data_IF_209702010681
#
_entry.id   IF_209702010681
#
_cell.length_a   1.000
_cell.length_b   1.000
_cell.length_c   1.000
_cell.angle_alpha   90.00
_cell.angle_beta   90.00
_cell.angle_gamma   90.00
#
_symmetry.space_group_name_H-M   'P 1'
#
loop_
_entity.id
_entity.type
_entity.pdbx_description
1 polymer ?
#
# COMPACT_ATOMS: atom_id res chain seq x y z
N UNK A 1 49.39 17.35 11.82
CA UNK A 1 48.84 16.44 10.61
C UNK A 1 47.35 17.65 10.07
N UNK A 2 47.29 18.25 9.77
CA UNK A 2 46.18 19.13 8.49
C UNK A 2 45.15 18.27 7.96
N UNK A 3 44.12 17.27 8.58
CA UNK A 3 43.11 16.72 7.07
C UNK A 3 42.49 17.73 6.25
N UNK A 4 42.80 17.38 4.90
CA UNK A 4 42.82 18.44 3.98
C UNK A 4 40.90 19.05 4.23
N UNK A 5 40.33 19.64 4.28
CA UNK A 5 38.74 20.03 4.68
C UNK A 5 37.93 19.48 3.22
N UNK A 6 38.65 19.00 2.14
CA UNK A 6 37.57 18.17 0.92
C UNK A 6 37.72 16.75 1.56
N UNK A 7 38.17 16.33 2.27
CA UNK A 7 38.09 14.92 2.97
C UNK A 7 37.09 15.07 3.51
N UNK A 8 36.79 15.84 4.99
CA UNK A 8 35.74 15.93 6.02
C UNK A 8 34.85 16.32 5.05
N UNK A 9 34.72 17.13 3.67
CA UNK A 9 33.53 17.70 3.00
C UNK A 9 32.68 16.30 2.46
N UNK A 10 33.69 15.88 1.99
CA UNK A 10 32.67 14.73 0.86
C UNK A 10 32.51 13.44 1.49
N UNK A 11 33.31 13.24 3.02
CA UNK A 11 32.37 12.17 3.93
C UNK A 11 31.33 12.55 4.59
N UNK A 12 30.87 13.87 4.85
CA UNK A 12 29.68 14.45 5.25
C UNK A 12 29.00 14.26 4.45
N UNK A 13 28.93 14.95 2.76
CA UNK A 13 27.97 14.86 1.71
C UNK A 13 27.47 13.13 1.28
N UNK A 14 28.37 12.45 1.58
CA UNK A 14 28.23 10.73 1.71
C UNK A 14 27.78 10.44 2.49
N UNK A 15 27.61 10.89 3.79
CA UNK A 15 26.84 11.11 4.87
C UNK A 15 25.70 11.16 5.46
N UNK A 16 25.28 12.74 4.63
CA UNK A 16 24.25 13.63 4.40
C UNK A 16 23.17 12.47 3.06
N UNK A 17 23.91 12.05 2.63
CA UNK A 17 23.23 11.46 1.26
C UNK A 17 22.73 9.73 1.72
N UNK A 18 23.18 9.03 2.49
CA UNK A 18 23.00 8.41 3.57
C UNK A 18 22.18 8.42 3.97
N UNK A 19 22.09 9.38 4.82
CA UNK A 19 20.79 9.88 5.86
C UNK A 19 19.31 9.89 5.10
N UNK A 20 19.38 10.53 3.68
CA UNK A 20 18.42 10.98 2.99
C UNK A 20 17.82 9.91 2.76
N UNK A 21 18.65 8.75 1.96
CA UNK A 21 17.60 7.06 1.72
C UNK A 21 17.22 6.59 2.82
N UNK A 22 17.63 6.63 3.99
CA UNK A 22 17.17 5.90 5.59
C UNK A 22 15.82 7.00 5.97
N UNK A 23 15.46 8.24 5.27
CA UNK A 23 14.00 8.32 5.49
C UNK A 23 12.87 7.47 5.89
N UNK A 24 12.27 7.14 6.59
CA UNK A 24 11.24 5.99 6.43
C UNK A 24 10.13 6.82 5.87
N UNK A 25 9.68 6.71 5.05
CA UNK A 25 8.71 7.58 4.02
C UNK A 25 7.75 7.69 5.22
N UNK A 26 7.49 9.24 5.34
CA UNK A 26 6.21 9.41 6.19
C UNK A 26 4.99 9.81 5.18
N UNK A 27 4.37 8.29 5.56
CA UNK A 27 3.33 7.97 4.95
C UNK A 27 2.62 6.31 4.78
N UNK A 28 1.65 6.09 5.19
CA UNK A 28 1.16 4.71 4.95
C UNK A 28 1.62 3.84 3.38
N UNK A 29 2.56 2.86 3.85
CA UNK A 29 3.44 2.34 2.82
C UNK A 29 2.88 1.40 1.30
N UNK A 30 2.23 2.01 0.71
CA UNK A 30 1.17 1.80 -0.52
C UNK A 30 1.23 0.52 -0.34
N UNK A 31 0.37 -0.42 -0.73
CA UNK A 31 0.31 -1.73 -0.65
C UNK A 31 1.26 -2.25 -1.71
N UNK A 32 1.60 -3.45 -2.31
CA UNK A 32 2.52 -3.61 -3.15
C UNK A 32 1.34 -4.21 -4.64
N UNK A 33 1.97 -3.82 -5.47
CA UNK A 33 0.77 -4.08 -6.35
C UNK A 33 -0.24 -2.96 -7.10
N UNK A 34 -0.48 -1.92 -5.59
CA UNK A 34 -1.41 -0.76 -5.81
C UNK A 34 -0.76 0.53 -6.19
N UNK A 35 -1.72 0.88 -6.54
CA UNK A 35 -1.47 2.89 -6.88
C UNK A 35 -1.65 3.38 -5.85
N UNK A 36 -1.39 4.27 -4.84
CA UNK A 36 -2.12 5.05 -3.92
C UNK A 36 -2.25 6.57 -4.13
N UNK A 37 -3.36 7.35 -3.94
CA UNK A 37 -3.11 8.33 -3.73
C UNK A 37 -3.94 8.85 -2.42
N UNK A 38 -3.00 9.30 -1.69
CA UNK A 38 -3.38 9.61 -0.22
C UNK A 38 -4.11 7.95 0.88
N UNK A 39 -4.99 8.09 0.61
CA UNK A 39 -5.71 6.90 1.27
C UNK A 39 -6.96 6.41 0.77
N UNK A 40 -6.29 6.20 -0.83
CA UNK A 40 -6.99 5.46 -1.86
C UNK A 40 -6.16 4.70 -2.65
N UNK A 41 -6.76 3.29 -2.61
CA UNK A 41 -5.91 2.62 -2.87
C UNK A 41 -6.10 1.39 -3.64
N UNK A 42 -5.49 2.23 -5.07
CA UNK A 42 -6.37 1.56 -6.67
C UNK A 42 -5.24 0.27 -6.77
N UNK A 43 -5.95 -0.89 -7.01
CA UNK A 43 -5.18 -2.24 -7.06
C UNK A 43 -5.84 -3.27 -8.05
N UNK A 44 -6.43 -1.92 -9.26
CA UNK A 44 -7.09 -2.74 -10.37
C UNK A 44 -6.40 -3.64 -11.37
N UNK A 45 -6.55 -4.52 -12.02
CA UNK A 45 -5.48 -5.23 -12.55
C UNK A 45 -4.72 -6.32 -12.40
N UNK A 46 -4.40 -6.50 -11.15
CA UNK A 46 -3.67 -7.27 -10.44
C UNK A 46 -3.38 -8.35 -10.48
N UNK A 47 -4.66 -9.35 -10.39
CA UNK A 47 -5.31 -10.52 -11.33
C UNK A 47 -5.35 -11.27 -9.23
N UNK A 48 -5.96 -10.68 -8.72
CA UNK A 48 -6.36 -10.98 -7.37
C UNK A 48 -7.53 -12.28 -7.88
N UNK A 49 -7.21 -12.85 -6.52
CA UNK A 49 -8.35 -13.91 -6.62
C UNK A 49 -9.13 -13.90 -5.31
N UNK A 50 -8.79 -12.79 -4.79
CA UNK A 50 -9.52 -13.04 -2.93
C UNK A 50 -8.92 -11.53 -2.71
N UNK A 51 -9.52 -10.93 -2.14
CA UNK A 51 -9.30 -9.43 -1.44
C UNK A 51 -7.79 -9.73 -0.66
N UNK A 52 -6.92 -8.43 -0.64
CA UNK A 52 -5.46 -8.55 -0.16
C UNK A 52 -5.32 -8.35 1.13
N UNK A 53 -4.54 -8.97 2.16
CA UNK A 53 -4.58 -8.55 3.12
C UNK A 53 -3.97 -7.78 3.66
N UNK A 54 -4.04 -6.33 3.31
CA UNK A 54 -3.18 -5.15 3.68
C UNK A 54 -2.70 -4.72 4.94
N UNK A 55 -1.65 -5.04 5.75
CA UNK A 55 -1.45 -5.06 7.15
C UNK A 55 -1.56 -3.23 7.08
N UNK A 56 -1.54 -2.53 5.78
CA UNK A 56 -1.50 -1.07 6.23
C UNK A 56 -3.72 -0.85 6.90
N UNK A 57 -3.39 -0.29 7.87
CA UNK A 57 -4.81 -0.39 8.86
C UNK A 57 -4.97 1.13 8.50
N UNK A 58 -6.10 1.55 7.15
CA UNK A 58 -6.81 2.69 7.01
C UNK A 58 -6.77 3.49 6.02
N UNK A 59 -6.98 2.76 4.81
CA UNK A 59 -7.40 3.33 3.41
C UNK A 59 -9.07 4.13 3.66
N UNK A 60 -9.31 4.75 2.95
CA UNK A 60 -10.62 5.23 3.36
C UNK A 60 -11.64 4.72 1.84
N UNK A 61 -10.73 4.16 0.68
CA UNK A 61 -10.73 4.14 -0.48
C UNK A 61 -9.74 2.62 -0.79
N UNK A 62 -11.22 1.86 -1.33
CA UNK A 62 -10.02 0.37 -1.91
C UNK A 62 -10.81 0.33 -3.46
N UNK A 63 -10.09 -0.02 -4.22
CA UNK A 63 -10.36 -0.11 -5.96
C UNK A 63 -9.56 -1.78 -6.43
N UNK A 64 -10.34 -2.74 -6.87
CA UNK A 64 -10.33 -3.74 -6.59
C UNK A 64 -10.85 -4.55 -8.29
N UNK A 65 -10.83 -3.38 -9.33
CA UNK A 65 -11.45 -3.56 -10.54
C UNK A 65 -10.88 -4.63 -11.07
N UNK A 66 -11.43 -5.59 -12.10
CA UNK A 66 -10.94 -6.00 -13.56
C UNK A 66 -9.74 -6.99 -12.53
N UNK A 67 -10.26 -7.93 -11.56
CA UNK A 67 -9.69 -8.83 -10.81
C UNK A 67 -10.48 -9.71 -11.22
N UNK A 68 -9.89 -11.14 -10.30
CA UNK A 68 -10.74 -12.35 -10.45
C UNK A 68 -10.99 -13.03 -9.41
N UNK A 69 -11.97 -11.66 -8.59
CA UNK A 69 -12.58 -12.74 -6.78
C UNK A 69 -13.24 -12.52 -7.74
N UNK A 70 -13.62 -13.91 -6.96
CA UNK A 70 -14.96 -15.07 -7.20
C UNK A 70 -16.10 -15.04 -5.73
N UNK A 71 -15.38 -14.83 -4.19
CA UNK A 71 -15.99 -15.06 -3.13
C UNK A 71 -15.54 -13.73 -2.36
N UNK A 72 -16.43 -13.42 -1.11
CA UNK A 72 -16.19 -12.66 -0.46
C UNK A 72 -16.63 -13.20 0.90
N UNK A 73 -15.37 -13.46 1.82
CA UNK A 73 -15.49 -14.09 3.39
C UNK A 73 -16.22 -13.22 3.99
N UNK A 74 -16.19 -13.19 5.22
CA UNK A 74 -16.74 -12.81 6.80
C UNK A 74 -15.51 -12.40 7.00
N UNK A 75 -15.71 -10.60 7.29
CA UNK A 75 -13.99 -10.24 7.86
C UNK A 75 -13.22 -10.04 7.04
N UNK A 76 -13.22 -10.09 5.35
CA UNK A 76 -12.24 -9.89 4.78
C UNK A 76 -11.75 -8.61 4.41
N UNK A 77 -12.69 -7.38 4.55
CA UNK A 77 -12.48 -6.18 4.78
C UNK A 77 -12.16 -5.76 6.23
N UNK A 78 -12.23 -6.48 7.12
CA UNK A 78 -11.73 -6.04 8.27
C UNK A 78 -10.39 -4.83 8.72
N UNK A 79 -9.51 -5.48 7.83
CA UNK A 79 -8.17 -4.62 8.09
C UNK A 79 -8.71 -3.27 7.19
N UNK A 80 -9.07 -2.90 6.88
CA UNK A 80 -10.01 -1.51 6.44
C UNK A 80 -10.84 -0.73 6.53
N UNK A 81 -10.73 -0.77 8.26
CA UNK A 81 -11.68 -0.19 9.19
C UNK A 81 -12.50 1.13 8.81
N UNK A 82 -11.97 2.04 7.82
CA UNK A 82 -12.03 3.34 7.44
C UNK A 82 -12.60 3.42 6.24
N UNK A 83 -12.95 2.43 5.58
CA UNK A 83 -13.16 2.46 4.08
C UNK A 83 -14.64 2.92 4.03
N UNK A 84 -15.15 3.92 3.23
CA UNK A 84 -16.31 5.00 2.62
C UNK A 84 -16.68 4.94 1.42
N UNK A 85 -15.59 4.24 0.55
CA UNK A 85 -15.41 3.71 -1.11
C UNK A 85 -14.88 2.54 -1.63
N UNK A 86 -15.65 1.72 -1.76
CA UNK A 86 -15.41 0.08 -2.05
C UNK A 86 -15.68 0.10 -3.68
N UNK A 87 -14.69 -0.17 -4.83
CA UNK A 87 -14.98 -1.11 -6.35
C UNK A 87 -14.33 -2.09 -6.81
N UNK A 88 -15.49 -3.36 -6.52
CA UNK A 88 -15.02 -4.34 -6.93
C UNK A 88 -15.83 -4.89 -8.21
N UNK A 89 -15.98 -3.94 -9.43
CA UNK A 89 -16.52 -4.09 -10.67
C UNK A 89 -15.67 -5.13 -11.33
N UNK A 90 -15.94 -5.77 -12.36
CA UNK A 90 -15.67 -6.39 -13.34
C UNK A 90 -14.60 -7.40 -12.59
N UNK A 91 -15.63 -8.23 -11.62
CA UNK A 91 -14.89 -9.51 -11.03
C UNK A 91 -15.48 -10.60 -11.22
N UNK A 92 -15.64 -11.92 -10.64
CA UNK A 92 -16.24 -13.14 -10.97
C UNK A 92 -17.21 -13.47 -9.87
N UNK A 93 -17.61 -12.28 -8.72
CA UNK A 93 -18.39 -12.74 -7.34
C UNK A 93 -19.41 -13.21 -7.56
N UNK A 94 -19.73 -14.37 -7.19
CA UNK A 94 -21.10 -15.34 -6.88
C UNK A 94 -21.24 -15.43 -5.80
N UNK A 95 -20.43 -15.16 -4.78
CA UNK A 95 -21.28 -16.14 -3.54
C UNK A 95 -20.45 -14.63 -2.38
N UNK A 96 -21.29 -14.71 -1.67
CA UNK A 96 -20.88 -13.68 -0.56
C UNK A 96 -21.78 -13.98 0.40
N UNK A 97 -20.28 -14.16 1.71
CA UNK A 97 -21.30 -14.79 3.10
C UNK A 97 -21.54 -13.84 4.04
N UNK A 98 -22.39 -14.38 4.80
CA UNK A 98 -23.03 -13.68 5.38
C UNK A 98 -22.91 -13.62 6.66
N UNK A 99 -23.03 -13.25 7.86
CA UNK A 99 -23.16 -13.11 9.23
C UNK A 99 -23.73 -14.06 10.05
N UNK A 100 -23.95 -15.39 10.03
CA UNK A 100 -24.78 -16.16 10.61
C UNK A 100 -24.54 -16.23 12.18
#
# INVERSE_FOLDING_TARGET
>A
FKWPLGARMLAALYAMSMVLKMLPALGMACPPKCRCEKLLFYCDSQGFHSVPNTTEKGSLGLSLRHNYISELERDQFASFSQLTWLHLDHNQIATVREDS
#
